data_IF_544335419090
#
_entry.id   IF_544335419090
#
_cell.length_a   1.000
_cell.length_b   1.000
_cell.length_c   1.000
_cell.angle_alpha   90.00
_cell.angle_beta   90.00
_cell.angle_gamma   90.00
#
_symmetry.space_group_name_H-M   'P 1'
#
loop_
_entity.id
_entity.type
_entity.pdbx_description
1 polymer ?
#
# COMPACT_ATOMS: atom_id res chain seq x y z
N UNK A 1 1.67 9.48 50.16
CA UNK A 1 2.69 9.78 49.22
C UNK A 1 3.53 8.64 48.77
N UNK A 2 4.56 9.08 47.99
CA UNK A 2 5.21 7.68 47.43
C UNK A 2 6.58 7.68 48.56
N UNK A 3 6.97 6.62 48.30
CA UNK A 3 8.17 6.10 48.75
C UNK A 3 9.40 5.93 47.70
N UNK A 4 10.65 6.68 48.12
CA UNK A 4 11.69 6.70 47.09
C UNK A 4 11.53 5.43 45.87
N UNK A 5 11.24 4.41 46.27
CA UNK A 5 10.95 3.10 45.67
C UNK A 5 10.03 3.02 44.35
N UNK A 6 9.08 3.44 45.16
CA UNK A 6 7.86 3.90 44.33
C UNK A 6 7.74 4.98 43.42
N UNK A 7 8.63 6.17 43.54
CA UNK A 7 9.04 7.21 42.83
C UNK A 7 10.01 6.61 41.59
N UNK A 8 10.92 5.72 42.10
CA UNK A 8 11.97 5.22 41.01
C UNK A 8 10.94 4.19 39.87
N UNK A 9 10.31 3.80 39.78
CA UNK A 9 9.49 2.68 39.35
C UNK A 9 8.78 3.52 38.95
N UNK A 10 7.91 4.68 39.11
CA UNK A 10 7.13 5.44 38.37
C UNK A 10 8.13 6.28 37.11
N UNK A 11 9.14 6.36 37.74
CA UNK A 11 10.05 7.34 36.78
C UNK A 11 10.41 6.69 35.60
N UNK A 12 10.97 5.20 35.87
CA UNK A 12 11.34 4.03 35.06
C UNK A 12 10.54 3.35 34.37
N UNK A 13 9.06 3.44 34.49
CA UNK A 13 7.49 3.26 33.71
C UNK A 13 7.81 4.27 32.66
N UNK A 14 7.73 5.41 32.96
CA UNK A 14 7.30 6.92 32.04
C UNK A 14 8.34 6.93 31.42
N UNK A 15 9.53 6.79 31.41
CA UNK A 15 10.37 6.64 30.05
C UNK A 15 10.55 5.88 29.75
N UNK A 16 9.93 4.35 29.92
CA UNK A 16 10.42 3.23 28.90
C UNK A 16 9.15 3.72 28.21
N UNK A 17 7.60 4.41 28.87
CA UNK A 17 6.71 4.42 27.97
C UNK A 17 6.51 5.57 26.56
N UNK A 18 7.69 6.34 27.21
CA UNK A 18 7.97 7.64 25.95
C UNK A 18 9.06 7.44 25.14
N UNK A 19 10.11 6.50 25.43
CA UNK A 19 10.59 5.80 24.58
C UNK A 19 10.15 4.94 23.26
N UNK A 20 8.56 4.38 23.69
CA UNK A 20 8.06 3.10 22.83
C UNK A 20 7.38 4.37 22.19
N UNK A 21 6.70 5.58 22.31
CA UNK A 21 6.30 6.27 21.85
C UNK A 21 7.07 6.60 20.86
N UNK A 22 8.09 7.02 21.16
CA UNK A 22 8.98 7.87 20.31
C UNK A 22 9.58 7.49 18.84
N UNK A 23 9.68 5.85 19.40
CA UNK A 23 10.32 4.41 18.11
C UNK A 23 9.10 4.51 17.05
N UNK A 24 7.70 4.40 17.85
CA UNK A 24 6.67 4.49 17.54
C UNK A 24 6.25 5.97 16.13
N UNK A 25 6.40 6.45 16.66
CA UNK A 25 5.76 8.30 15.68
C UNK A 25 7.05 8.13 14.68
N UNK A 26 8.55 8.11 15.07
CA UNK A 26 9.50 8.17 14.17
C UNK A 26 9.77 6.94 13.40
N UNK A 27 9.30 5.68 13.31
CA UNK A 27 8.79 4.58 12.32
C UNK A 27 7.54 4.49 11.43
N UNK A 28 6.38 5.20 12.20
CA UNK A 28 5.53 6.02 11.10
C UNK A 28 5.77 6.77 10.10
N UNK A 29 7.36 7.89 10.74
CA UNK A 29 7.35 8.97 9.88
C UNK A 29 8.34 8.64 8.55
N UNK A 30 9.02 7.58 8.91
CA UNK A 30 10.46 7.67 8.59
C UNK A 30 9.91 6.67 7.03
N UNK A 31 9.18 5.74 7.69
CA UNK A 31 8.79 4.42 7.22
C UNK A 31 7.14 4.41 6.39
N UNK A 32 6.38 5.91 6.04
CA UNK A 32 5.36 5.82 5.67
C UNK A 32 4.28 4.47 5.27
N UNK A 33 5.19 4.14 3.77
CA UNK A 33 4.84 2.61 3.30
C UNK A 33 5.62 1.56 4.35
N UNK A 34 5.35 1.15 5.47
CA UNK A 34 5.38 0.26 6.27
C UNK A 34 4.59 -1.03 5.97
N UNK A 35 4.97 -1.78 6.10
CA UNK A 35 3.66 -3.11 5.83
C UNK A 35 3.22 -3.18 4.11
N UNK A 36 3.38 -2.36 3.50
CA UNK A 36 3.90 -2.69 1.86
C UNK A 36 4.56 -3.49 1.56
N UNK A 37 4.33 -4.61 1.03
CA UNK A 37 5.11 -4.81 0.17
C UNK A 37 5.39 -5.51 -1.27
N UNK A 38 6.69 -5.81 -1.90
CA UNK A 38 6.61 -5.53 -3.64
C UNK A 38 6.09 -6.81 -4.11
N UNK A 39 5.41 -6.65 -5.05
CA UNK A 39 4.76 -7.45 -5.67
C UNK A 39 5.27 -8.47 -6.63
N UNK A 40 5.19 -10.02 -6.00
CA UNK A 40 5.51 -11.01 -6.37
C UNK A 40 4.90 -11.79 -6.95
N UNK A 41 4.91 -13.16 -7.85
CA UNK A 41 3.47 -14.02 -8.06
C UNK A 41 3.89 -15.02 -6.72
N UNK A 42 4.42 -14.81 -5.93
CA UNK A 42 4.88 -15.38 -4.36
C UNK A 42 4.16 -14.65 -3.26
N UNK A 43 3.17 -13.39 -3.52
CA UNK A 43 2.74 -12.90 -2.51
C UNK A 43 1.29 -13.84 -1.83
N UNK A 44 0.73 -14.08 -0.99
CA UNK A 44 -0.10 -14.42 -0.50
C UNK A 44 -1.68 -13.33 -1.13
N UNK A 45 -2.81 -13.65 -1.22
CA UNK A 45 -3.80 -13.18 -1.38
C UNK A 45 -3.84 -12.22 -0.59
N UNK A 46 -4.76 -10.95 -0.56
CA UNK A 46 -5.13 -10.25 0.51
C UNK A 46 -4.23 -9.22 0.65
N UNK A 47 -2.52 -9.34 0.69
CA UNK A 47 -1.61 -8.63 0.88
C UNK A 47 -1.82 -7.53 0.28
N UNK A 48 -0.91 -6.62 0.82
CA UNK A 48 -1.30 -5.20 0.78
C UNK A 48 0.61 -4.87 0.40
N UNK A 49 0.15 -4.86 -1.25
CA UNK A 49 1.39 -4.46 -2.17
C UNK A 49 1.65 -3.31 -2.90
N UNK A 50 2.89 -2.88 -3.33
CA UNK A 50 3.22 -1.80 -4.06
C UNK A 50 4.10 -2.79 -5.27
N UNK A 51 3.85 -2.16 -6.58
CA UNK A 51 4.19 -3.01 -7.97
C UNK A 51 4.63 -1.14 -8.58
N UNK A 52 6.09 -1.34 -9.74
CA UNK A 52 6.14 0.02 -10.42
C UNK A 52 6.34 -0.76 -11.04
N UNK A 53 5.36 0.05 -12.64
CA UNK A 53 5.96 -0.69 -13.79
C UNK A 53 5.47 0.54 -15.05
N UNK A 54 5.73 -0.23 -16.11
CA UNK A 54 5.45 0.65 -17.37
C UNK A 54 3.96 0.01 -17.35
N UNK A 55 2.91 1.14 -17.82
CA UNK A 55 1.31 0.54 -18.58
C UNK A 55 1.69 0.22 -19.98
N UNK A 56 1.53 -0.90 -20.33
CA UNK A 56 1.42 -2.10 -21.69
C UNK A 56 -0.06 -1.59 -22.33
N UNK A 57 -0.96 -1.85 -21.72
CA UNK A 57 -2.42 -1.69 -22.14
C UNK A 57 -2.97 -0.88 -21.21
N UNK A 58 -4.65 -0.51 -21.74
CA UNK A 58 -5.34 -0.14 -20.48
C UNK A 58 -6.83 -0.28 -20.88
N UNK A 59 -7.51 -0.51 -20.33
CA UNK A 59 -9.39 -1.37 -21.04
C UNK A 59 -9.83 -0.96 -19.81
N UNK A 60 -11.00 -0.53 -20.31
CA UNK A 60 -11.82 -0.16 -19.67
C UNK A 60 -13.37 -1.04 -18.99
N UNK A 61 -13.63 -1.48 -18.44
CA UNK A 61 -14.88 -2.09 -18.26
C UNK A 61 -15.89 -1.64 -18.94
N UNK A 62 -16.96 -2.55 -19.28
CA UNK A 62 -18.01 -2.12 -19.99
C UNK A 62 -19.21 -1.73 -18.71
N UNK A 63 -18.75 -2.37 -17.90
CA UNK A 63 -19.86 -2.12 -17.00
C UNK A 63 -19.23 -1.84 -15.92
N UNK A 64 -19.55 -0.83 -14.67
CA UNK A 64 -19.03 -0.52 -13.34
C UNK A 64 -18.27 0.70 -13.36
N UNK A 65 -17.85 1.23 -14.45
CA UNK A 65 -16.71 2.21 -14.27
C UNK A 65 -15.17 2.28 -13.82
N UNK A 66 -15.11 0.52 -14.11
CA UNK A 66 -13.59 0.05 -13.90
C UNK A 66 -12.32 0.09 -14.81
N UNK A 67 -11.04 0.10 -14.67
CA UNK A 67 -10.32 0.33 -16.04
C UNK A 67 -9.42 -0.77 -15.42
N UNK A 68 -8.99 -1.51 -16.44
CA UNK A 68 -8.07 -3.02 -16.24
C UNK A 68 -6.90 -2.15 -16.72
N UNK A 69 -5.49 -2.33 -15.92
CA UNK A 69 -4.41 -2.10 -16.87
C UNK A 69 -3.55 -3.02 -16.39
N UNK A 70 -2.81 -3.41 -17.88
CA UNK A 70 -1.62 -4.40 -17.77
C UNK A 70 -0.23 -3.56 -17.63
N UNK A 71 0.48 -3.75 -16.75
CA UNK A 71 1.61 -3.09 -15.96
C UNK A 71 2.83 -4.09 -16.15
N UNK A 72 3.72 -3.79 -16.88
CA UNK A 72 4.94 -4.86 -17.91
C UNK A 72 4.72 -6.31 -16.76
N UNK A 73 3.49 -6.57 -17.50
CA UNK A 73 3.10 -7.68 -17.66
C UNK A 73 2.16 -8.13 -16.46
N UNK A 74 1.76 -7.23 -15.35
CA UNK A 74 1.00 -7.12 -13.95
C UNK A 74 -0.75 -7.00 -14.70
N UNK A 75 -1.74 -7.74 -14.08
CA UNK A 75 -3.16 -7.15 -14.65
C UNK A 75 -3.09 -6.18 -13.04
N UNK A 76 -3.39 -5.21 -13.50
CA UNK A 76 -3.92 -4.08 -12.25
C UNK A 76 -5.49 -3.84 -12.55
N UNK A 77 -6.42 -4.41 -11.88
CA UNK A 77 -7.99 -3.98 -11.63
C UNK A 77 -7.92 -2.56 -11.07
N UNK A 78 -8.35 -1.44 -11.50
CA UNK A 78 -8.78 0.00 -10.77
C UNK A 78 -10.18 -0.28 -10.63
N UNK A 79 -10.53 0.17 -9.20
CA UNK A 79 -12.32 0.01 -9.05
C UNK A 79 -12.24 1.48 -9.57
N UNK A 80 -13.72 1.60 -9.88
CA UNK A 80 -14.21 3.22 -10.11
C UNK A 80 -13.15 3.98 -11.18
N UNK A 81 -11.75 3.32 -11.71
CA UNK A 81 -10.61 3.99 -12.89
C UNK A 81 -11.62 4.27 -13.69
N UNK A 82 -12.20 4.37 -14.43
CA UNK A 82 -12.85 4.73 -15.97
C UNK A 82 -13.36 6.42 -15.50
N UNK A 83 -13.31 6.57 -14.45
CA UNK A 83 -13.49 8.47 -14.35
C UNK A 83 -12.40 9.01 -13.96
N UNK A 84 -11.34 8.68 -13.76
CA UNK A 84 -10.22 9.55 -13.11
C UNK A 84 -8.74 9.51 -13.86
N UNK A 85 -8.72 8.86 -15.15
CA UNK A 85 -7.65 8.50 -15.95
C UNK A 85 -6.86 9.67 -15.96
N UNK A 86 -5.97 9.85 -15.41
CA UNK A 86 -4.97 10.64 -15.45
C UNK A 86 -3.52 10.01 -16.51
N UNK A 87 -3.53 8.74 -16.26
CA UNK A 87 -2.36 7.98 -17.08
C UNK A 87 -2.79 7.05 -18.37
N UNK A 88 -1.96 7.19 -19.14
CA UNK A 88 -2.03 5.59 -20.51
C UNK A 88 -0.84 5.25 -20.64
N UNK A 89 -0.78 3.75 -21.79
CA UNK A 89 0.16 3.43 -22.30
C UNK A 89 1.59 4.26 -22.38
N UNK A 90 2.50 3.39 -21.85
CA UNK A 90 4.21 4.44 -21.89
C UNK A 90 4.25 4.91 -20.90
N UNK A 91 3.34 4.90 -19.97
CA UNK A 91 3.55 6.08 -19.10
C UNK A 91 4.11 4.92 -17.86
N UNK A 92 4.97 5.22 -16.59
CA UNK A 92 5.73 4.16 -15.88
C UNK A 92 4.50 5.11 -14.76
N UNK A 93 4.17 3.66 -13.99
CA UNK A 93 3.50 4.35 -12.77
C UNK A 93 3.86 3.20 -11.49
N UNK A 94 3.55 3.66 -10.16
CA UNK A 94 3.68 3.17 -8.72
C UNK A 94 2.32 2.49 -8.65
N UNK A 95 1.72 1.26 -8.27
CA UNK A 95 0.48 0.79 -8.31
C UNK A 95 0.87 0.22 -6.35
N UNK A 96 0.03 0.85 -5.46
CA UNK A 96 -0.44 0.21 -4.06
C UNK A 96 -1.83 -0.11 -4.29
N UNK A 97 -2.37 -1.84 -3.86
CA UNK A 97 -2.86 -1.94 -4.09
C UNK A 97 -2.93 -3.22 -3.29
N UNK A 98 -3.89 -4.26 -3.45
CA UNK A 98 -3.97 -5.59 -2.45
C UNK A 98 -4.15 -6.74 -3.74
N UNK A 99 -2.94 -7.53 -3.43
CA UNK A 99 -2.90 -8.83 -4.31
C UNK A 99 -4.42 -9.93 -4.07
N UNK A 100 -4.40 -10.24 -5.36
CA UNK A 100 -5.76 -10.91 -5.03
C UNK A 100 -5.48 -12.24 -6.02
N UNK A 101 -6.47 -12.83 -6.36
CA UNK A 101 -6.55 -13.97 -7.43
C UNK A 101 -8.10 -13.99 -7.86
N UNK A 102 -8.39 -13.64 -9.65
CA UNK A 102 -9.72 -13.71 -9.86
C UNK A 102 -9.88 -14.63 -11.22
N UNK A 103 -10.52 -15.30 -11.06
CA UNK A 103 -10.47 -16.68 -12.18
C UNK A 103 -9.21 -17.38 -12.48
N UNK A 104 -8.44 -17.56 -11.66
CA UNK A 104 -6.92 -18.23 -11.73
C UNK A 104 -6.10 -17.04 -11.50
N UNK A 105 -6.41 -16.44 -12.21
CA UNK A 105 -5.42 -14.97 -12.53
C UNK A 105 -5.39 -14.46 -11.41
N UNK A 106 -3.76 -14.09 -11.36
CA UNK A 106 -3.42 -13.04 -10.22
C UNK A 106 -3.51 -11.71 -11.14
N UNK A 107 -4.13 -10.88 -9.78
CA UNK A 107 -4.33 -9.38 -10.06
C UNK A 107 -3.56 -8.29 -8.98
N UNK A 108 -3.08 -7.44 -9.14
CA UNK A 108 -3.47 -5.95 -7.97
C UNK A 108 -4.80 -5.18 -7.90
N UNK A 109 -5.76 -5.45 -7.17
CA UNK A 109 -6.87 -4.80 -6.65
C UNK A 109 -6.27 -3.19 -5.82
N UNK A 110 -6.85 -2.17 -6.88
CA UNK A 110 -6.84 -0.86 -6.59
C UNK A 110 -8.31 -0.32 -6.21
N UNK A 111 -8.50 -0.48 -4.83
CA UNK A 111 -9.49 0.23 -4.19
C UNK A 111 -9.35 1.43 -3.49
N UNK A 112 -10.41 2.16 -2.95
CA UNK A 112 -10.41 3.28 -1.53
C UNK A 112 -8.98 2.93 -0.53
N UNK A 113 -8.36 1.99 -0.39
CA UNK A 113 -7.33 2.00 -0.04
C UNK A 113 -6.06 1.74 -0.35
N UNK A 114 -6.13 2.01 -1.74
CA UNK A 114 -4.80 1.78 -2.47
C UNK A 114 -4.62 3.63 -3.65
N UNK A 115 -3.87 3.41 -4.19
CA UNK A 115 -3.82 4.83 -5.01
C UNK A 115 -2.81 4.39 -6.13
N UNK A 116 -2.55 5.13 -7.04
CA UNK A 116 -1.73 5.07 -8.23
C UNK A 116 -1.32 6.05 -8.60
N UNK A 117 0.23 6.64 -8.55
CA UNK A 117 0.91 7.24 -8.87
C UNK A 117 2.06 7.62 -10.13
N UNK A 118 1.83 8.48 -10.63
CA UNK A 118 2.29 8.74 -12.07
C UNK A 118 4.14 9.05 -11.34
N UNK A 119 4.92 8.65 -12.45
CA UNK A 119 6.35 8.31 -12.07
C UNK A 119 6.98 9.15 -13.53
N UNK A 120 7.62 9.69 -13.06
CA UNK A 120 8.42 10.86 -14.59
C UNK A 120 9.57 10.69 -14.03
#
# INVERSE_FOLDING_TARGET
MLTKTEKKSLLVLLAVTLILTGFYLCFGVLFPDAGLVPYTDSVPDKTRVTFTGEILSVKLTSTGGHALLNVSGVTVFVEGGAENIFYTAGDTIRVVGIADTYAGQREIVVGTAGHIELIK
#
